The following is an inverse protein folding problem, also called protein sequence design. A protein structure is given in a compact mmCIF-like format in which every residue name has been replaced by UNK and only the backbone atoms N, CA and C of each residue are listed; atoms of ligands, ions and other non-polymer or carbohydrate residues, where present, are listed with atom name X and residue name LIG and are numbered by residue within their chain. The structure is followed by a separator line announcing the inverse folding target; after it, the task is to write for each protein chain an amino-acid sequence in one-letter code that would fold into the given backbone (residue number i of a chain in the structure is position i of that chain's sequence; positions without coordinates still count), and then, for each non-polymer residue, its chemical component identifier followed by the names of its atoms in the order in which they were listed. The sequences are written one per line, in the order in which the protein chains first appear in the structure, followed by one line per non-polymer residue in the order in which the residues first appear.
data_IF_872869503120
#
_entry.id   IF_872869503120
#
_cell.length_a   1.000
_cell.length_b   1.000
_cell.length_c   1.000
_cell.angle_alpha   90.00
_cell.angle_beta   90.00
_cell.angle_gamma   90.00
#
_symmetry.space_group_name_H-M   'P 1'
#
loop_
_entity.id
_entity.type
_entity.pdbx_description
1 polymer ?
#
# COMPACT_ATOMS: atom_id res chain seq x y z
N UNK A 1 37.32 -10.09 -24.68
CA UNK A 1 35.99 -9.42 -24.05
C UNK A 1 34.63 -10.24 -23.18
N UNK A 2 34.34 -11.60 -23.88
CA UNK A 2 33.49 -12.00 -23.26
C UNK A 2 34.30 -13.08 -22.12
N UNK A 3 35.21 -13.30 -22.07
CA UNK A 3 36.02 -13.89 -21.01
C UNK A 3 35.61 -13.19 -19.17
N UNK A 4 35.68 -11.91 -19.64
CA UNK A 4 35.87 -10.95 -19.07
C UNK A 4 33.93 -11.10 -18.72
N UNK A 5 33.26 -10.64 -19.22
CA UNK A 5 31.95 -10.57 -19.14
C UNK A 5 31.47 -12.17 -18.17
N UNK A 6 31.80 -13.08 -18.49
CA UNK A 6 31.64 -14.25 -17.73
C UNK A 6 32.18 -14.28 -16.38
N UNK A 7 33.12 -13.85 -16.68
CA UNK A 7 33.51 -14.05 -14.84
C UNK A 7 33.11 -12.77 -14.22
N UNK A 8 33.00 -11.37 -14.20
CA UNK A 8 32.17 -10.71 -14.08
C UNK A 8 30.73 -11.41 -13.78
N UNK A 9 30.03 -11.92 -14.36
CA UNK A 9 28.35 -12.31 -14.29
C UNK A 9 28.65 -13.75 -13.16
N UNK A 10 29.41 -14.24 -12.99
CA UNK A 10 29.71 -15.56 -12.24
C UNK A 10 30.19 -15.03 -11.11
N UNK A 11 31.15 -13.82 -10.48
CA UNK A 11 31.51 -13.13 -9.90
C UNK A 11 29.85 -12.45 -8.74
N UNK A 12 29.25 -12.06 -9.99
CA UNK A 12 28.09 -11.28 -9.33
C UNK A 12 26.83 -12.22 -9.30
N UNK A 13 26.74 -13.32 -9.81
CA UNK A 13 26.08 -14.75 -9.22
C UNK A 13 26.33 -15.30 -8.24
N UNK A 14 27.57 -15.10 -7.74
CA UNK A 14 28.36 -16.06 -6.52
C UNK A 14 28.13 -14.97 -5.54
N UNK A 15 27.86 -13.70 -5.72
CA UNK A 15 27.30 -13.18 -4.78
C UNK A 15 25.92 -12.61 -4.20
N UNK A 16 25.21 -12.94 -4.89
CA UNK A 16 23.52 -12.98 -4.98
C UNK A 16 23.41 -14.14 -4.80
N UNK A 17 24.25 -15.20 -4.45
CA UNK A 17 23.61 -16.85 -3.52
C UNK A 17 23.93 -16.65 -2.83
N UNK A 18 24.95 -15.68 -1.65
CA UNK A 18 25.04 -15.10 -0.73
C UNK A 18 23.79 -15.64 0.31
N UNK A 19 23.82 -16.02 1.47
CA UNK A 19 22.92 -15.28 2.62
C UNK A 19 23.35 -14.06 3.09
N UNK A 20 21.91 -13.00 2.72
CA UNK A 20 21.97 -12.00 3.07
C UNK A 20 22.78 -10.71 1.76
N UNK A 21 22.12 -12.05 0.21
CA UNK A 21 23.12 -11.14 -0.83
C UNK A 21 22.08 -10.08 -1.43
N UNK A 22 20.41 -9.97 -1.14
CA UNK A 22 19.57 -8.80 -1.20
C UNK A 22 19.28 -9.40 0.37
N UNK A 23 19.68 -7.76 1.01
CA UNK A 23 18.86 -7.47 2.14
C UNK A 23 17.82 -6.18 1.36
N UNK A 24 16.86 -6.70 0.60
CA UNK A 24 15.53 -5.38 -0.26
C UNK A 24 14.81 -5.54 0.75
N UNK A 25 14.66 -5.81 2.29
CA UNK A 25 13.72 -5.66 3.06
C UNK A 25 14.45 -4.26 4.35
N UNK A 26 15.67 -4.21 4.41
CA UNK A 26 16.42 -3.42 5.56
C UNK A 26 16.44 -1.94 4.68
N UNK A 27 15.03 -1.27 5.19
CA UNK A 27 15.45 0.38 4.90
C UNK A 27 15.58 0.89 5.91
N UNK A 28 17.17 1.76 5.79
CA UNK A 28 17.89 2.38 6.66
C UNK A 28 17.71 3.60 6.63
N UNK A 29 17.45 4.72 7.56
CA UNK A 29 16.96 5.58 7.56
C UNK A 29 18.17 6.90 7.33
N UNK A 30 17.68 8.02 6.98
CA UNK A 30 19.05 8.61 6.53
C UNK A 30 19.98 8.70 7.50
N UNK A 31 19.66 9.41 8.63
CA UNK A 31 20.50 9.31 9.77
C UNK A 31 21.59 8.18 10.37
N UNK A 32 20.91 6.67 10.40
CA UNK A 32 21.53 5.75 10.36
C UNK A 32 22.83 5.45 9.83
N UNK A 33 22.51 6.14 8.19
CA UNK A 33 23.40 5.89 7.15
C UNK A 33 24.62 6.77 7.83
N UNK A 34 24.41 8.24 8.28
CA UNK A 34 25.07 8.80 8.69
C UNK A 34 26.34 8.68 9.85
N UNK A 35 25.51 7.62 11.14
CA UNK A 35 25.99 7.22 12.05
C UNK A 35 27.12 5.76 11.68
N UNK A 36 26.30 5.27 10.65
CA UNK A 36 27.63 4.14 9.64
C UNK A 36 28.85 4.81 9.50
N UNK A 37 28.29 6.10 8.95
CA UNK A 37 29.80 6.64 8.12
C UNK A 37 30.53 6.92 9.29
N UNK A 38 30.09 7.51 10.95
CA UNK A 38 30.65 7.91 11.78
C UNK A 38 31.56 6.68 12.47
N UNK A 39 30.77 5.76 12.35
CA UNK A 39 31.50 4.50 13.26
C UNK A 39 32.90 3.80 12.49
N UNK A 40 32.65 4.25 10.70
CA UNK A 40 33.67 3.78 10.00
C UNK A 40 34.80 4.71 10.52
N UNK A 41 34.67 5.98 10.48
CA UNK A 41 36.08 7.24 10.52
C UNK A 41 36.61 6.73 11.51
N UNK A 42 35.50 6.31 13.24
CA UNK A 42 35.84 5.85 14.38
C UNK A 42 36.61 4.63 14.87
N UNK A 43 36.02 3.40 13.60
CA UNK A 43 36.98 2.71 13.49
C UNK A 43 38.36 2.80 13.11
N UNK A 44 38.68 3.54 12.12
CA UNK A 44 39.77 3.75 11.27
C UNK A 44 40.68 4.54 11.94
N UNK A 45 40.24 6.07 12.43
CA UNK A 45 41.08 6.61 13.80
C UNK A 45 41.26 6.14 14.98
N UNK A 46 40.39 4.59 15.46
CA UNK A 46 41.30 3.72 16.40
C UNK A 46 42.40 2.84 16.15
N UNK A 47 42.31 2.70 14.76
CA UNK A 47 43.84 1.74 14.41
C UNK A 47 44.84 2.11 14.12
N UNK A 48 44.26 3.48 13.54
CA UNK A 48 45.68 4.61 13.40
C UNK A 48 46.33 4.99 14.81
N UNK A 49 45.39 5.05 15.58
CA UNK A 49 46.00 6.17 16.79
C UNK A 49 45.85 4.77 18.30
N UNK A 50 45.92 3.99 18.04
CA UNK A 50 45.12 2.70 18.83
C UNK A 50 45.26 3.34 20.43
N UNK A 51 44.45 4.63 20.66
CA UNK A 51 43.93 5.08 21.68
C UNK A 51 42.32 4.54 22.01
N UNK A 52 42.10 4.39 23.30
CA UNK A 52 40.87 3.11 24.00
C UNK A 52 39.86 4.32 24.08
N UNK A 53 40.13 5.62 24.25
CA UNK A 53 38.69 6.86 24.13
C UNK A 53 38.33 6.52 22.23
N UNK A 54 38.64 6.06 21.05
CA UNK A 54 38.68 6.02 20.16
C UNK A 54 37.04 4.76 20.40
N UNK A 55 37.71 3.83 21.24
CA UNK A 55 37.51 2.51 21.25
C UNK A 55 36.09 2.78 21.84
N UNK A 56 35.83 3.45 23.01
CA UNK A 56 34.70 4.19 23.81
C UNK A 56 33.32 5.12 23.14
N UNK A 57 34.15 5.69 22.29
CA UNK A 57 33.38 6.96 21.22
C UNK A 57 32.40 5.67 20.39
N UNK A 58 33.19 4.67 19.84
CA UNK A 58 32.90 3.85 18.78
C UNK A 58 31.50 3.03 19.42
N UNK A 59 31.99 2.37 20.84
CA UNK A 59 30.69 1.36 21.48
C UNK A 59 29.60 2.72 21.88
N UNK A 60 29.41 3.71 22.19
CA UNK A 60 28.53 4.47 22.38
C UNK A 60 27.87 4.82 21.38
N UNK A 61 28.48 5.50 19.76
CA UNK A 61 27.64 6.21 18.58
C UNK A 61 26.94 4.63 18.10
N UNK A 62 27.51 2.93 18.54
CA UNK A 62 26.69 2.04 18.28
C UNK A 62 25.49 1.84 18.98
N UNK A 63 25.45 1.52 20.67
CA UNK A 63 24.77 2.01 21.40
C UNK A 63 23.29 2.92 20.91
N UNK A 64 23.64 4.45 20.50
CA UNK A 64 22.64 5.29 19.71
C UNK A 64 22.41 5.13 18.81
N UNK A 65 23.09 4.55 17.87
CA UNK A 65 22.35 3.92 16.60
C UNK A 65 20.98 2.98 16.75
N UNK A 66 21.54 1.84 17.78
CA UNK A 66 21.05 0.87 18.31
C UNK A 66 19.54 1.66 18.68
N UNK A 67 19.51 2.31 19.73
CA UNK A 67 18.53 3.19 20.28
C UNK A 67 17.73 3.63 19.42
N UNK A 68 18.27 4.74 18.58
CA UNK A 68 17.38 5.27 17.42
C UNK A 68 16.63 4.08 16.74
N UNK A 69 17.29 2.97 15.81
CA UNK A 69 16.60 2.25 15.70
C UNK A 69 15.60 1.47 16.00
N UNK A 70 15.34 1.21 17.45
CA UNK A 70 14.51 0.52 17.69
C UNK A 70 13.52 1.59 17.93
N UNK A 71 13.44 2.71 18.36
CA UNK A 71 12.58 3.60 18.70
C UNK A 71 12.13 3.89 17.32
N UNK A 72 12.64 4.23 16.39
CA UNK A 72 11.74 4.37 15.24
C UNK A 72 10.69 3.18 14.76
N UNK A 73 12.00 2.29 14.63
CA UNK A 73 10.91 0.84 14.54
C UNK A 73 9.75 0.48 15.33
N UNK A 74 10.13 1.47 16.40
CA UNK A 74 8.63 1.22 17.22
C UNK A 74 7.51 2.01 17.17
N UNK A 75 8.43 3.55 16.99
CA UNK A 75 7.38 4.39 16.66
C UNK A 75 6.50 4.22 14.51
N UNK A 76 7.60 3.42 13.85
CA UNK A 76 6.80 2.77 12.51
C UNK A 76 5.71 1.82 12.98
N UNK A 77 5.39 1.72 13.81
CA UNK A 77 4.07 0.92 14.28
C UNK A 77 3.08 1.16 13.06
N UNK A 78 3.14 -0.29 12.44
CA UNK A 78 1.67 0.11 11.24
C UNK A 78 0.42 0.63 11.52
N UNK A 79 0.03 1.55 11.17
CA UNK A 79 -1.04 1.89 11.29
C UNK A 79 -2.20 0.79 10.09
N UNK A 80 -3.61 0.52 11.00
CA UNK A 80 -4.74 0.57 10.39
C UNK A 80 -4.53 1.12 8.72
N UNK A 81 -4.91 0.88 8.32
CA UNK A 81 -5.12 1.89 6.79
C UNK A 81 -5.72 0.95 5.44
N UNK A 82 -6.29 1.92 4.96
CA UNK A 82 -6.81 1.53 3.67
C UNK A 82 -6.59 2.37 2.78
N UNK A 83 -5.72 1.83 1.67
CA UNK A 83 -5.21 2.28 0.41
C UNK A 83 -5.93 1.92 -0.94
N UNK A 84 -6.51 3.40 -1.23
CA UNK A 84 -7.38 2.82 -2.87
C UNK A 84 -6.15 3.55 -3.83
N UNK A 85 -5.74 2.37 -5.09
CA UNK A 85 -4.67 2.76 -5.47
C UNK A 85 -5.54 3.19 -6.96
N UNK A 86 -4.83 4.09 -8.12
CA UNK A 86 -5.16 4.24 -9.35
C UNK A 86 -4.31 3.50 -10.36
N UNK A 87 -4.54 2.19 -10.49
CA UNK A 87 -3.68 1.58 -11.80
C UNK A 87 -4.85 1.82 -12.67
N UNK A 88 -4.26 1.58 -13.96
CA UNK A 88 -4.76 1.51 -15.26
C UNK A 88 -5.40 0.69 -15.64
N UNK A 89 -7.01 0.52 -15.61
CA UNK A 89 -7.47 -0.68 -14.82
C UNK A 89 -7.70 -1.49 -14.85
N UNK A 90 -7.13 -1.51 -13.36
CA UNK A 90 -6.88 -2.25 -12.18
C UNK A 90 -7.37 -1.36 -11.04
N UNK A 91 -8.52 -1.49 -10.56
CA UNK A 91 -9.00 -0.77 -9.46
C UNK A 91 -8.66 -1.30 -8.51
N UNK A 92 -8.08 -1.15 -7.27
CA UNK A 92 -7.38 -2.17 -6.17
C UNK A 92 -7.37 -1.25 -5.13
N UNK A 93 -7.88 -2.23 -3.82
CA UNK A 93 -8.15 -1.79 -2.26
C UNK A 93 -7.39 -2.30 -1.65
N UNK A 94 -6.43 -2.05 -0.95
CA UNK A 94 -5.54 -2.39 -0.16
C UNK A 94 -5.91 -2.39 1.12
N UNK A 95 -6.03 -3.28 1.88
CA UNK A 95 -6.15 -3.14 3.77
C UNK A 95 -5.29 -3.73 4.31
N UNK A 96 -4.56 -3.07 4.79
CA UNK A 96 -3.66 -2.79 5.91
C UNK A 96 -3.83 -2.88 7.37
N UNK A 97 -3.09 -3.99 8.07
CA UNK A 97 -3.42 -4.07 9.72
C UNK A 97 -2.06 -3.94 10.41
N UNK A 98 -2.38 -3.68 11.83
CA UNK A 98 -1.63 -3.33 12.29
C UNK A 98 -0.43 -4.40 12.74
N UNK A 99 -0.56 -5.33 12.64
CA UNK A 99 -0.04 -6.89 12.48
C UNK A 99 0.81 -6.90 11.59
N UNK A 100 1.15 -6.49 10.80
CA UNK A 100 1.94 -6.42 9.61
C UNK A 100 1.13 -7.07 8.00
N UNK A 101 0.64 -7.79 8.45
CA UNK A 101 -0.84 -8.45 7.19
C UNK A 101 -1.13 -7.43 6.12
N UNK A 102 -1.36 -7.95 5.26
CA UNK A 102 -1.62 -6.82 4.03
C UNK A 102 -2.91 -7.94 3.60
N UNK A 103 -3.94 -7.09 2.65
CA UNK A 103 -4.99 -7.78 1.60
C UNK A 103 -4.83 -6.73 0.97
N UNK A 104 -4.63 -7.46 -0.30
CA UNK A 104 -5.47 -6.49 -1.71
C UNK A 104 -6.38 -7.06 -2.52
N UNK A 105 -7.52 -6.33 -2.93
CA UNK A 105 -8.62 -6.67 -3.12
C UNK A 105 -8.35 -5.69 -4.17
N UNK A 106 -9.00 -6.34 -5.55
CA UNK A 106 -9.26 -5.64 -7.27
C UNK A 106 -10.89 -6.44 -8.01
N UNK A 107 -11.08 -5.08 -8.40
CA UNK A 107 -12.55 -5.29 -8.69
C UNK A 107 -12.48 -5.90 -10.10
N UNK A 108 -11.51 -5.88 -10.79
CA UNK A 108 -11.72 -6.93 -11.85
C UNK A 108 -11.03 -7.86 -11.99
N UNK A 109 -11.36 -9.12 -12.63
CA UNK A 109 -10.73 -10.52 -13.11
C UNK A 109 -9.41 -10.36 -13.79
N UNK A 110 -8.27 -10.83 -13.07
CA UNK A 110 -7.75 -11.98 -13.44
C UNK A 110 -6.41 -11.70 -14.25
N UNK A 111 -6.53 -10.36 -15.02
CA UNK A 111 -5.42 -9.69 -16.28
C UNK A 111 -4.10 -9.68 -15.84
N UNK A 112 -4.05 -8.47 -15.03
CA UNK A 112 -3.26 -7.62 -14.87
C UNK A 112 -2.09 -7.89 -13.26
N UNK A 113 -2.77 -8.97 -12.63
CA UNK A 113 -1.99 -9.42 -11.00
C UNK A 113 -0.54 -8.46 -10.90
N UNK A 114 0.61 -9.28 -12.28
CA UNK A 114 1.67 -9.09 -12.22
C UNK A 114 2.20 -7.08 -12.50
N UNK A 115 1.38 -6.54 -12.82
CA UNK A 115 1.64 -5.25 -13.41
C UNK A 115 0.97 -4.13 -12.13
N UNK A 116 -0.05 -4.84 -11.52
CA UNK A 116 -0.23 -4.36 -10.33
C UNK A 116 0.85 -4.82 -8.78
N UNK A 117 1.50 -5.96 -9.02
CA UNK A 117 1.88 -6.17 -8.02
C UNK A 117 3.29 -4.98 -8.05
N UNK A 118 3.75 -5.07 -9.40
CA UNK A 118 5.22 -3.63 -9.68
C UNK A 118 4.45 -3.18 -9.20
N UNK A 119 3.65 -2.18 -9.64
CA UNK A 119 3.09 -0.81 -9.04
C UNK A 119 2.68 -0.44 -7.56
N UNK A 120 2.74 -1.64 -6.84
CA UNK A 120 2.09 -1.03 -5.51
C UNK A 120 3.06 -1.99 -4.91
N UNK A 121 4.31 -2.85 -5.37
CA UNK A 121 5.37 -3.28 -4.32
C UNK A 121 6.37 -2.45 -3.99
N UNK A 122 6.70 -1.33 -4.44
CA UNK A 122 7.31 -0.29 -4.04
C UNK A 122 6.64 0.52 -2.54
N UNK A 123 5.46 0.18 -2.66
CA UNK A 123 4.89 0.85 -1.49
C UNK A 123 4.74 0.15 -0.28
N UNK A 124 4.25 -1.02 -0.21
CA UNK A 124 4.04 -2.19 0.43
C UNK A 124 5.87 -2.59 0.96
N UNK A 125 6.52 -2.61 -0.08
CA UNK A 125 8.08 -2.59 0.73
C UNK A 125 8.64 -1.45 1.69
N UNK A 126 8.10 -0.28 1.59
CA UNK A 126 8.49 0.88 2.07
C UNK A 126 7.85 1.14 3.83
N UNK A 127 6.29 0.35 3.61
CA UNK A 127 6.04 0.14 4.66
C UNK A 127 6.54 -1.13 5.74
N UNK A 128 7.31 -1.85 5.22
CA UNK A 128 7.51 -3.11 6.01
C UNK A 128 6.68 -3.96 5.69
N UNK A 129 5.60 -4.12 5.19
CA UNK A 129 5.06 -4.71 5.01
C UNK A 129 5.03 -6.13 4.37
N UNK A 130 4.57 -7.58 5.18
CA UNK A 130 4.68 -8.56 4.17
C UNK A 130 3.62 -8.72 3.10
N UNK A 131 4.46 -9.76 2.01
CA UNK A 131 3.22 -9.23 0.77
C UNK A 131 2.29 -9.57 0.90
N UNK A 132 1.32 -8.83 0.57
CA UNK A 132 -0.46 -8.76 0.64
C UNK A 132 -0.98 -10.07 -0.32
N UNK A 133 -2.05 -10.86 0.94
CA UNK A 133 -2.56 -11.63 0.12
C UNK A 133 -3.82 -11.52 -0.73
N UNK A 134 -3.13 -12.23 -2.23
CA UNK A 134 -4.52 -11.59 -3.04
C UNK A 134 -5.88 -11.78 -2.68
N UNK A 135 -7.33 -11.32 -2.16
CA UNK A 135 -7.98 -11.82 -2.40
C UNK A 135 -8.80 -11.64 -3.37
N UNK A 136 -9.34 -12.67 -4.58
CA UNK A 136 -10.32 -12.99 -5.68
C UNK A 136 -11.51 -13.12 -5.28
N UNK A 137 -11.54 -13.94 -4.34
CA UNK A 137 -12.76 -15.02 -4.42
C UNK A 137 -13.45 -14.34 -2.77
N UNK A 138 -14.78 -15.27 -2.48
CA UNK A 138 -15.48 -15.12 -1.20
C UNK A 138 -14.52 -15.64 -0.18
N UNK A 139 -14.01 -14.65 0.80
CA UNK A 139 -12.99 -14.40 1.78
C UNK A 139 -13.83 -14.08 3.23
N UNK A 140 -13.34 -14.64 4.16
CA UNK A 140 -14.20 -14.25 5.51
C UNK A 140 -13.12 -14.09 6.62
N UNK A 141 -12.51 -13.24 7.09
CA UNK A 141 -11.83 -13.44 8.92
C UNK A 141 -12.42 -12.37 9.30
N UNK A 142 -12.02 -12.68 10.62
CA UNK A 142 -12.72 -11.45 11.57
C UNK A 142 -12.71 -10.27 11.60
N UNK A 143 -11.73 -9.78 11.23
CA UNK A 143 -11.76 -8.33 10.37
C UNK A 143 -11.57 -7.68 9.44
N UNK A 144 -11.56 -8.70 8.09
CA UNK A 144 -11.85 -8.78 6.71
C UNK A 144 -12.81 -9.58 6.56
N UNK A 145 -13.86 -8.93 5.23
CA UNK A 145 -14.87 -9.88 4.58
C UNK A 145 -14.78 -9.49 3.54
N UNK A 146 -15.17 -10.42 2.54
CA UNK A 146 -15.00 -10.24 0.90
C UNK A 146 -15.97 -10.42 0.16
N UNK A 147 -17.19 -10.69 -0.28
CA UNK A 147 -17.93 -10.82 -0.95
C UNK A 147 -18.60 -10.35 -2.09
N UNK A 148 -19.23 -10.37 -2.77
CA UNK A 148 -19.41 -9.63 -4.31
C UNK A 148 -19.55 -8.33 -4.34
N UNK A 149 -18.56 -7.97 -4.13
CA UNK A 149 -17.46 -6.87 -4.27
C UNK A 149 -18.16 -5.72 -3.45
N UNK A 150 -18.43 -6.13 -2.07
CA UNK A 150 -18.70 -5.66 -0.51
C UNK A 150 -17.61 -6.72 0.28
N UNK A 151 -16.78 -5.09 0.70
CA UNK A 151 -15.66 -5.32 1.56
C UNK A 151 -15.85 -4.63 2.80
N UNK A 152 -15.77 -5.19 4.20
CA UNK A 152 -15.68 -5.27 5.60
C UNK A 152 -14.25 -5.26 6.16
N UNK A 153 -13.75 -4.00 6.60
CA UNK A 153 -12.54 -3.75 7.14
C UNK A 153 -12.45 -2.78 8.55
N UNK A 154 -12.21 -3.81 9.68
CA UNK A 154 -12.14 -2.77 11.23
C UNK A 154 -13.62 -2.10 11.26
N UNK A 155 -14.35 -2.46 10.85
CA UNK A 155 -15.79 -1.50 11.08
C UNK A 155 -15.99 -0.43 9.91
N UNK A 156 -15.40 -0.44 8.84
CA UNK A 156 -15.91 0.22 7.88
C UNK A 156 -16.33 -1.11 6.55
N UNK A 157 -17.50 -0.59 5.85
CA UNK A 157 -18.12 -1.07 4.59
C UNK A 157 -17.70 0.28 3.40
N UNK A 158 -17.06 -0.89 2.52
CA UNK A 158 -16.26 -0.40 1.80
C UNK A 158 -17.74 -1.29 0.33
N UNK A 159 -17.89 -0.73 -0.82
CA UNK A 159 -18.53 -1.04 -1.83
C UNK A 159 -18.02 -0.91 -3.12
N UNK A 160 -17.83 -1.84 -3.82
CA UNK A 160 -16.84 -1.42 -5.23
C UNK A 160 -17.65 -1.71 -6.37
N UNK A 161 -18.09 -0.59 -6.81
CA UNK A 161 -18.96 -0.80 -8.04
C UNK A 161 -18.42 -0.83 -9.12
N UNK A 162 -17.73 -2.29 -10.26
CA UNK A 162 -17.31 -2.26 -11.23
C UNK A 162 -18.63 -2.79 -12.57
N UNK A 163 -19.71 -3.25 -12.01
CA UNK A 163 -20.55 -3.79 -13.12
C UNK A 163 -22.44 -2.36 -12.60
N UNK A 164 -23.28 -2.38 -13.43
CA UNK A 164 -24.52 -2.49 -13.25
C UNK A 164 -25.55 -3.26 -13.11
N UNK A 165 -24.68 -4.16 -11.44
CA UNK A 165 -25.67 -5.47 -11.25
C UNK A 165 -26.45 -4.76 -9.73
N UNK A 166 -26.37 -3.40 -9.46
CA UNK A 166 -27.20 -2.79 -8.77
C UNK A 166 -28.54 -2.23 -9.16
N UNK A 167 -28.36 -2.11 -10.65
CA UNK A 167 -29.24 -1.56 -11.18
C UNK A 167 -30.92 -2.03 -11.35
N UNK A 168 -31.83 -1.20 -10.80
CA UNK A 168 -33.29 -1.99 -10.65
C UNK A 168 -33.30 -3.12 -9.76
N UNK A 169 -32.29 -3.33 -8.57
CA UNK A 169 -32.65 -3.57 -7.17
C UNK A 169 -33.14 -2.02 -6.08
N UNK A 170 -34.45 -2.70 -5.27
CA UNK A 170 -35.09 -1.94 -4.58
C UNK A 170 -34.57 -2.91 -2.99
N UNK A 171 -33.69 -1.55 -2.20
CA UNK A 171 -33.51 -2.44 -1.06
C UNK A 171 -35.12 -2.46 0.18
N UNK A 172 -34.81 -3.63 0.89
CA UNK A 172 -36.16 -3.39 2.13
C UNK A 172 -36.09 -2.18 2.98
N UNK A 173 -34.02 -2.33 3.68
CA UNK A 173 -33.40 -0.94 4.35
C UNK A 173 -32.20 -0.46 3.64
N UNK A 174 -32.03 0.50 3.28
CA UNK A 174 -30.39 1.10 2.62
C UNK A 174 -29.26 0.69 3.62
N UNK A 175 -28.56 0.30 3.25
CA UNK A 175 -27.17 -0.64 3.75
C UNK A 175 -26.17 0.66 4.01
N UNK A 176 -25.75 0.88 5.23
CA UNK A 176 -25.18 1.92 5.33
C UNK A 176 -23.64 1.54 5.20
N UNK A 177 -22.95 2.43 4.13
CA UNK A 177 -21.76 1.80 3.24
C UNK A 177 -21.12 3.18 3.77
N UNK A 178 -19.49 3.06 4.32
CA UNK A 178 -18.91 4.05 4.46
C UNK A 178 -17.63 5.05 3.32
N UNK A 179 -17.80 3.84 2.50
CA UNK A 179 -16.84 4.18 1.04
C UNK A 179 -17.48 3.61 -0.15
N UNK A 180 -17.81 4.08 -1.42
CA UNK A 180 -18.61 3.61 -2.34
C UNK A 180 -17.24 3.75 -3.56
N UNK A 181 -16.98 2.78 -4.09
CA UNK A 181 -15.62 2.43 -5.05
C UNK A 181 -16.15 2.66 -5.94
N UNK A 182 -16.46 3.74 -7.17
CA UNK A 182 -16.90 3.47 -8.70
C UNK A 182 -15.46 2.85 -9.65
N UNK A 183 -15.76 1.78 -10.62
CA UNK A 183 -14.96 1.48 -11.17
C UNK A 183 -15.48 1.36 -12.34
N UNK A 184 -14.65 1.26 -13.63
CA UNK A 184 -14.66 1.13 -15.28
C UNK A 184 -15.77 -0.17 -15.12
N UNK A 185 -17.15 -0.22 -15.88
CA UNK A 185 -18.14 -0.70 -16.26
C UNK A 185 -19.25 -0.64 -15.40
N UNK A 186 -19.03 0.35 -14.48
CA UNK A 186 -20.52 1.33 -14.45
C UNK A 186 -21.11 2.25 -15.00
N UNK A 187 -22.05 2.57 -15.54
CA UNK A 187 -22.37 3.18 -16.39
C UNK A 187 -23.96 4.01 -15.72
N UNK A 188 -24.50 3.60 -14.78
CA UNK A 188 -25.28 4.02 -13.83
C UNK A 188 -24.95 5.30 -12.97
N UNK A 189 -26.43 6.44 -12.20
CA UNK A 189 -26.21 7.35 -12.30
C UNK A 189 -26.60 6.65 -10.58
N UNK A 190 -25.75 7.79 -9.38
CA UNK A 190 -25.25 7.60 -8.49
C UNK A 190 -26.42 7.79 -7.48
N UNK A 191 -27.37 8.65 -7.88
CA UNK A 191 -29.12 8.53 -7.15
C UNK A 191 -29.09 7.00 -7.28
N UNK A 192 -29.20 6.37 -7.86
CA UNK A 192 -29.61 5.37 -7.74
C UNK A 192 -28.93 3.75 -6.96
N UNK A 193 -27.57 4.40 -6.86
CA UNK A 193 -26.90 4.05 -5.66
C UNK A 193 -27.44 4.31 -4.05
N UNK A 194 -27.21 5.60 -4.23
CA UNK A 194 -27.84 6.27 -2.61
C UNK A 194 -28.81 5.93 -2.30
N UNK A 195 -29.93 5.65 -3.16
CA UNK A 195 -31.76 5.00 -2.79
C UNK A 195 -31.00 3.85 -1.90
N UNK A 196 -30.05 2.49 -2.75
CA UNK A 196 -29.50 1.36 -2.29
C UNK A 196 -28.86 1.50 -0.85
N UNK A 197 -28.34 2.57 -0.67
CA UNK A 197 -27.08 2.26 0.32
C UNK A 197 -26.85 4.24 1.12
N UNK A 198 -27.33 3.68 2.09
CA UNK A 198 -26.56 5.53 2.73
C UNK A 198 -24.94 5.48 2.69
N UNK A 199 -24.41 6.54 1.74
CA UNK A 199 -23.16 7.01 2.33
C UNK A 199 -22.80 8.11 2.24
N UNK A 200 -21.35 8.66 2.38
CA UNK A 200 -20.84 9.49 3.24
C UNK A 200 -19.79 9.79 2.11
N UNK A 201 -19.12 9.11 1.70
CA UNK A 201 -18.01 9.03 0.65
C UNK A 201 -17.92 8.63 -0.40
N UNK A 202 -17.72 9.23 -1.74
CA UNK A 202 -17.38 8.36 -3.28
C UNK A 202 -16.00 8.58 -3.50
N UNK A 203 -15.62 7.73 -3.96
CA UNK A 203 -14.09 7.67 -4.63
C UNK A 203 -14.58 6.87 -6.22
N UNK A 204 -14.02 8.13 -6.77
CA UNK A 204 -14.01 7.94 -8.87
C UNK A 204 -12.78 7.29 -9.22
N UNK A 205 -12.56 6.19 -9.45
CA UNK A 205 -11.55 5.64 -10.30
C UNK A 205 -11.13 6.69 -11.55
N UNK A 206 -10.13 6.20 -11.59
CA UNK A 206 -9.89 6.70 -12.96
C UNK A 206 -9.90 6.23 -14.33
N UNK A 207 -10.17 5.11 -14.49
CA UNK A 207 -10.29 4.29 -15.13
C UNK A 207 -11.95 4.51 -16.02
N UNK A 208 -12.57 5.61 -15.08
CA UNK A 208 -13.58 5.66 -15.51
C UNK A 208 -13.53 6.85 -16.77
N UNK A 209 -14.72 6.85 -17.95
CA UNK A 209 -14.67 8.31 -19.19
C UNK A 209 -14.65 9.70 -18.23
N UNK A 210 -13.82 10.68 -18.73
CA UNK A 210 -13.59 11.93 -18.27
C UNK A 210 -15.01 12.51 -17.96
N UNK A 211 -16.38 11.62 -19.15
CA UNK A 211 -17.67 12.32 -19.32
C UNK A 211 -18.72 11.96 -18.03
N UNK A 212 -18.33 10.86 -17.50
CA UNK A 212 -19.27 10.02 -16.71
C UNK A 212 -18.72 10.54 -15.01
N UNK A 213 -17.20 10.58 -15.38
CA UNK A 213 -16.42 11.48 -14.26
C UNK A 213 -17.26 12.74 -13.85
N UNK A 214 -17.47 13.29 -14.64
CA UNK A 214 -17.85 15.34 -14.59
C UNK A 214 -19.75 14.72 -13.93
N UNK A 215 -20.33 13.73 -14.74
CA UNK A 215 -21.37 13.46 -14.64
C UNK A 215 -21.81 13.26 -12.79
N UNK A 216 -20.64 12.01 -12.97
CA UNK A 216 -20.94 11.85 -11.37
C UNK A 216 -20.07 12.63 -10.29
N UNK A 217 -19.59 13.22 -10.02
CA UNK A 217 -19.25 14.95 -9.81
C UNK A 217 -20.33 15.64 -9.60
N UNK A 218 -21.11 16.00 -10.67
CA UNK A 218 -22.06 16.98 -10.52
C UNK A 218 -23.23 16.24 -9.64
N UNK A 219 -23.52 15.20 -9.80
CA UNK A 219 -24.47 14.21 -8.85
C UNK A 219 -24.06 14.06 -7.78
N UNK A 220 -22.56 13.92 -7.22
CA UNK A 220 -22.13 14.09 -5.68
C UNK A 220 -22.49 15.53 -5.24
N UNK A 221 -22.14 16.64 -5.82
CA UNK A 221 -22.09 18.47 -5.77
C UNK A 221 -23.64 17.84 -5.49
N UNK A 222 -24.56 18.00 -6.45
CA UNK A 222 -25.85 17.93 -5.79
C UNK A 222 -26.49 17.40 -4.65
N UNK A 223 -25.73 16.57 -3.97
CA UNK A 223 -26.07 15.39 -3.22
C UNK A 223 -25.90 15.83 -1.79
N UNK A 224 -24.86 16.62 -2.12
CA UNK A 224 -23.81 16.95 -0.84
C UNK A 224 -22.93 15.78 -0.01
N UNK A 225 -22.53 15.11 -1.02
CA UNK A 225 -21.95 13.96 -0.77
C UNK A 225 -20.44 14.00 -1.30
N UNK A 226 -19.45 13.83 -0.09
CA UNK A 226 -17.45 14.11 -0.45
C UNK A 226 -17.20 13.13 -1.64
N UNK A 227 -16.99 13.47 -2.32
CA UNK A 227 -15.71 12.50 -3.70
C UNK A 227 -14.46 13.12 -3.07
N UNK A 228 -13.52 12.08 -3.51
CA UNK A 228 -12.29 11.90 -4.12
C UNK A 228 -12.01 11.72 -5.67
N UNK A 229 -11.94 12.00 -6.43
CA UNK A 229 -11.34 11.50 -7.69
C UNK A 229 -9.89 11.37 -7.56
N UNK A 230 -9.47 9.81 -7.69
CA UNK A 230 -8.30 9.50 -8.34
C UNK A 230 -7.29 9.40 -9.03
N UNK A 231 -8.10 9.94 -10.26
CA UNK A 231 -7.45 10.16 -11.45
C UNK A 231 -6.09 11.88 -10.65
N UNK A 232 -6.80 12.67 -10.07
CA UNK A 232 -5.83 13.80 -9.26
C UNK A 232 -4.71 13.35 -8.49
N UNK A 233 -5.39 12.70 -7.84
CA UNK A 233 -4.73 12.09 -6.31
C UNK A 233 -3.80 11.00 -6.38
N UNK A 234 -3.89 10.61 -7.62
CA UNK A 234 -3.02 9.36 -7.49
C UNK A 234 -3.58 7.68 -6.67
N UNK A 235 -3.22 8.08 -5.23
CA UNK A 235 -4.08 7.20 -4.61
C UNK A 235 -4.17 7.87 -2.98
N UNK A 236 -5.38 7.36 -2.92
CA UNK A 236 -6.07 7.85 -1.88
C UNK A 236 -5.98 6.75 -0.08
N UNK A 237 -5.45 7.10 0.88
CA UNK A 237 -4.88 6.47 1.89
C UNK A 237 -6.29 6.26 3.12
N UNK A 238 -6.62 6.40 4.26
CA UNK A 238 -8.10 6.62 4.94
C UNK A 238 -6.74 5.22 6.49
N UNK A 239 -7.01 6.11 7.00
CA UNK A 239 -6.10 5.36 8.59
C UNK A 239 -7.49 5.36 9.38
N UNK A 240 -7.23 4.51 9.62
CA UNK A 240 -8.63 3.92 10.47
C UNK A 240 -7.91 3.33 12.32
#
# INVERSE_FOLDING_TARGET
VDRLIKTLNAIVRWIEQLPFSSMDTIWVYQWEVVGFYVMILLLVCYLHFKRVKYLHALLVCMLIVGCYHTVMRNNDQVHKSLVFYNVRNCPAVHCITSTGESWLTYADSISDMKRLRRAVSAHWMRLHLSEPYSVVSNYRDKYFFYQNNLLYFYGKWICIVNDNHWHNKEPVQPLKIDYFYLCKGYCGHLESLIRLFSTKKVIIDSSLSEYHKRSIIDECKRLEIDFVSLAENGAFCVRI
#
